data_IF_521256459788
#
_entry.id   IF_521256459788
#
_cell.length_a   1.000
_cell.length_b   1.000
_cell.length_c   1.000
_cell.angle_alpha   90.00
_cell.angle_beta   90.00
_cell.angle_gamma   90.00
#
_symmetry.space_group_name_H-M   'P 1'
#
loop_
_entity.id
_entity.type
_entity.pdbx_description
1 polymer ?
#
# COMPACT_ATOMS: atom_id res chain seq x y z
N UNK A 1 -9.15 7.60 3.66
CA UNK A 1 -10.18 7.32 3.07
C UNK A 1 -10.68 6.92 1.88
N UNK A 2 -10.02 7.77 0.89
CA UNK A 2 -9.67 7.59 -0.40
C UNK A 2 -9.76 5.74 -0.80
N UNK A 3 -8.34 5.40 -0.62
CA UNK A 3 -8.58 3.31 -0.55
C UNK A 3 -9.55 2.76 -0.06
N UNK A 4 -10.09 3.08 1.05
CA UNK A 4 -11.00 2.60 1.67
C UNK A 4 -12.25 2.51 1.13
N UNK A 5 -13.07 3.91 0.52
CA UNK A 5 -14.05 4.31 -0.75
C UNK A 5 -13.55 3.00 -1.83
N UNK A 6 -12.35 3.33 -2.29
CA UNK A 6 -12.52 2.49 -3.98
C UNK A 6 -12.66 1.35 -3.23
N UNK A 7 -11.88 0.53 -1.86
CA UNK A 7 -12.45 -0.64 -1.45
C UNK A 7 -13.81 -0.90 -1.52
N UNK A 8 -14.41 -0.93 -1.14
CA UNK A 8 -15.96 -0.62 -0.83
C UNK A 8 -16.79 -0.59 -2.09
N UNK A 9 -16.52 0.11 -3.18
CA UNK A 9 -16.53 0.33 -4.49
C UNK A 9 -16.75 -1.08 -5.26
N UNK A 10 -15.45 -1.61 -5.60
CA UNK A 10 -15.13 -2.61 -5.95
C UNK A 10 -15.52 -4.38 -5.12
N UNK A 11 -15.66 -4.04 -3.88
CA UNK A 11 -16.64 -4.87 -3.25
C UNK A 11 -18.00 -5.22 -3.78
N UNK A 12 -18.59 -3.98 -3.67
CA UNK A 12 -20.13 -4.23 -4.20
C UNK A 12 -20.30 -4.09 -5.87
N UNK A 13 -18.98 -3.90 -6.39
CA UNK A 13 -18.70 -4.25 -7.72
C UNK A 13 -18.75 -5.84 -8.29
N UNK A 14 -17.83 -6.16 -7.15
CA UNK A 14 -17.75 -8.08 -7.33
C UNK A 14 -19.02 -8.70 -6.90
N UNK A 15 -19.49 -8.09 -5.89
CA UNK A 15 -20.79 -8.81 -5.49
C UNK A 15 -21.60 -9.11 -6.78
N UNK A 16 -21.57 -7.88 -7.14
CA UNK A 16 -23.31 -7.44 -8.17
C UNK A 16 -22.57 -8.53 -9.78
N UNK A 17 -21.27 -8.47 -10.03
CA UNK A 17 -21.29 -8.80 -11.80
C UNK A 17 -20.19 -9.67 -11.47
N UNK A 18 -19.67 -10.28 -10.26
CA UNK A 18 -18.67 -11.56 -10.06
C UNK A 18 -17.72 -11.55 -11.30
N UNK A 19 -17.46 -10.43 -11.68
CA UNK A 19 -16.20 -10.66 -12.70
C UNK A 19 -15.05 -10.43 -12.13
N UNK A 20 -14.29 -11.35 -12.86
CA UNK A 20 -12.58 -11.47 -12.48
C UNK A 20 -11.72 -10.26 -12.14
N UNK A 21 -12.07 -9.35 -13.61
CA UNK A 21 -11.59 -8.54 -13.04
C UNK A 21 -11.87 -7.13 -12.16
N UNK A 22 -12.97 -7.40 -11.58
CA UNK A 22 -13.56 -6.62 -10.50
C UNK A 22 -12.95 -6.99 -9.07
N UNK A 23 -12.68 -8.19 -9.01
CA UNK A 23 -12.53 -8.73 -7.98
C UNK A 23 -10.73 -8.86 -7.80
N UNK A 24 -10.33 -8.48 -8.87
CA UNK A 24 -8.71 -8.11 -8.72
C UNK A 24 -8.52 -6.96 -8.46
N UNK A 25 -9.47 -5.57 -8.77
CA UNK A 25 -9.50 -4.60 -8.18
C UNK A 25 -9.57 -4.70 -6.96
N UNK A 26 -10.40 -5.19 -6.37
CA UNK A 26 -10.71 -5.57 -5.17
C UNK A 26 -9.60 -6.09 -4.22
N UNK A 27 -9.09 -6.85 -4.90
CA UNK A 27 -7.90 -7.85 -4.09
C UNK A 27 -6.58 -6.16 -3.89
N UNK A 28 -6.84 -5.80 -5.33
CA UNK A 28 -5.56 -4.72 -5.17
C UNK A 28 -6.04 -3.73 -4.13
N UNK A 29 -6.95 -3.13 -4.30
CA UNK A 29 -7.12 -2.57 -3.16
C UNK A 29 -7.01 -2.52 -1.27
N UNK A 30 -7.18 -4.18 -1.60
CA UNK A 30 -7.33 -4.69 0.31
C UNK A 30 -5.59 -4.70 0.02
N UNK A 31 -5.11 -4.67 -0.47
CA UNK A 31 -3.33 -5.05 -0.75
C UNK A 31 -2.64 -3.88 -0.21
N UNK A 32 -3.33 -2.67 -0.65
CA UNK A 32 -2.79 -1.81 -0.79
C UNK A 32 -2.84 -0.85 0.60
N UNK A 33 -4.24 -1.25 0.76
CA UNK A 33 -4.62 -1.20 2.62
C UNK A 33 -3.94 -1.40 3.60
N UNK A 34 -3.45 -2.93 3.43
CA UNK A 34 -2.81 -3.72 4.09
C UNK A 34 -1.28 -2.85 3.88
N UNK A 35 -0.26 -2.87 2.75
CA UNK A 35 0.64 -2.47 3.04
C UNK A 35 0.54 -0.58 3.78
N UNK A 36 -0.34 0.11 3.68
CA UNK A 36 -0.26 1.27 4.63
C UNK A 36 -0.20 1.13 5.93
N UNK A 37 -1.20 0.10 6.60
CA UNK A 37 -1.44 -0.09 7.69
C UNK A 37 0.09 -0.93 8.57
N UNK A 38 0.62 -2.10 7.79
CA UNK A 38 1.86 -2.54 8.04
C UNK A 38 3.07 -1.32 7.94
N UNK A 39 2.42 0.09 7.73
CA UNK A 39 3.38 1.31 7.58
C UNK A 39 3.47 2.46 8.69
N UNK A 40 2.46 2.15 9.30
CA UNK A 40 1.78 3.14 10.27
C UNK A 40 1.42 3.11 11.28
N UNK A 41 1.97 1.50 11.80
CA UNK A 41 2.39 1.46 13.11
C UNK A 41 2.84 2.62 14.46
N UNK A 42 3.57 3.60 13.79
CA UNK A 42 3.78 4.27 14.62
C UNK A 42 2.63 5.68 14.89
N UNK A 43 2.00 5.82 13.33
CA UNK A 43 1.25 7.02 13.53
C UNK A 43 0.01 6.83 13.91
N UNK A 44 -0.64 5.65 13.55
CA UNK A 44 -2.02 5.10 14.23
C UNK A 44 -1.98 3.96 15.36
N UNK A 45 -3.41 4.16 15.90
CA UNK A 45 -3.24 3.49 17.13
C UNK A 45 -2.60 2.27 17.24
N UNK A 46 -2.15 1.66 18.19
CA UNK A 46 -1.21 0.47 17.83
C UNK A 46 -1.74 -0.50 17.62
N UNK A 47 -2.94 -1.21 18.63
CA UNK A 47 -3.63 -2.41 18.82
C UNK A 47 -4.58 -2.11 17.53
N UNK A 48 -5.36 -0.85 17.19
CA UNK A 48 -6.07 -1.35 16.39
C UNK A 48 -5.17 -1.55 14.72
N UNK A 49 -4.56 -0.70 14.60
CA UNK A 49 -3.47 -0.94 13.41
C UNK A 49 -3.11 -2.35 13.05
N UNK A 50 -2.41 -2.85 14.35
CA UNK A 50 -1.79 -4.18 14.57
C UNK A 50 -3.48 -5.15 14.33
N UNK A 51 -4.61 -4.76 14.63
CA UNK A 51 -5.55 -5.98 14.78
C UNK A 51 -6.01 -5.68 12.90
N UNK A 52 -6.10 -4.32 12.27
CA UNK A 52 -6.91 -3.88 10.79
C UNK A 52 -5.49 -4.80 10.23
N UNK A 53 -4.76 -4.73 10.28
CA UNK A 53 -3.28 -5.04 9.23
C UNK A 53 -3.10 -6.91 9.12
N UNK A 54 -3.80 -7.19 10.36
CA UNK A 54 -3.65 -8.95 10.32
C UNK A 54 -5.40 -9.12 9.91
N UNK A 55 -6.01 -8.52 9.93
CA UNK A 55 -7.70 -9.14 9.00
C UNK A 55 -7.45 -8.16 7.85
N UNK A 56 -6.90 -7.62 7.64
CA UNK A 56 -6.69 -7.23 6.15
C UNK A 56 -5.20 -8.09 4.86
N UNK A 57 -4.34 -8.82 6.06
CA UNK A 57 -3.65 -10.36 5.67
C UNK A 57 -4.16 -10.75 4.88
N UNK A 58 -4.84 -11.45 6.05
CA UNK A 58 -6.20 -12.37 5.80
C UNK A 58 -6.97 -12.82 4.77
N UNK A 59 -7.13 -11.33 4.81
CA UNK A 59 -7.97 -11.15 3.23
C UNK A 59 -7.45 -11.17 2.43
N UNK A 60 -6.06 -10.62 2.44
CA UNK A 60 -5.50 -10.62 0.84
C UNK A 60 -4.87 -12.07 0.67
N UNK A 61 -4.62 -12.91 1.68
CA UNK A 61 -4.00 -14.52 1.45
C UNK A 61 -5.32 -15.08 0.77
N UNK A 62 -6.68 -14.94 1.24
CA UNK A 62 -8.06 -15.61 1.00
C UNK A 62 -8.01 -15.08 -0.85
N UNK A 63 -8.13 -13.63 -0.93
CA UNK A 63 -8.72 -13.65 -1.94
C UNK A 63 -7.31 -13.79 -3.00
N UNK A 64 -5.98 -14.13 -2.61
CA UNK A 64 -5.03 -14.85 -3.49
C UNK A 64 -5.25 -16.25 -4.20
N UNK A 65 -5.70 -16.86 -3.00
CA UNK A 65 -6.61 -18.33 -3.09
C UNK A 65 -7.24 -18.60 -3.97
N UNK A 66 -8.50 -17.76 -3.99
CA UNK A 66 -9.34 -17.24 -4.81
C UNK A 66 -9.27 -17.07 -6.04
N UNK A 67 -8.22 -16.36 -6.53
CA UNK A 67 -7.91 -16.14 -7.89
C UNK A 67 -7.23 -17.06 -8.70
N UNK A 68 -6.29 -17.86 -7.65
CA UNK A 68 -5.53 -18.71 -7.91
C UNK A 68 -6.11 -20.23 -8.56
N UNK A 69 -7.37 -20.49 -7.76
CA UNK A 69 -8.29 -21.72 -8.31
C UNK A 69 -9.13 -20.52 -9.51
N UNK A 70 -9.20 -21.64 -10.59
CA UNK A 70 -9.94 -21.63 -11.35
C UNK A 70 -11.66 -21.15 -11.85
N UNK A 71 -11.95 -21.52 -10.83
CA UNK A 71 -13.09 -21.56 -10.37
C UNK A 71 -13.78 -20.41 -9.35
N UNK A 72 -13.82 -19.35 -10.24
CA UNK A 72 -14.17 -17.82 -9.49
C UNK A 72 -15.87 -17.73 -9.09
N UNK A 73 -16.98 -18.78 -9.21
CA UNK A 73 -18.25 -18.92 -9.04
C UNK A 73 -18.77 -19.01 -7.70
N UNK A 74 -19.00 -19.75 -6.95
CA UNK A 74 -19.50 -20.11 -5.75
C UNK A 74 -18.62 -19.39 -4.86
N UNK A 75 -17.56 -20.03 -5.16
CA UNK A 75 -15.93 -19.68 -3.61
C UNK A 75 -16.09 -18.28 -3.86
N UNK A 76 -16.23 -17.14 -4.68
CA UNK A 76 -15.95 -15.93 -4.51
C UNK A 76 -17.65 -15.53 -4.08
N UNK A 77 -18.21 -15.75 -4.35
CA UNK A 77 -19.82 -15.22 -3.41
C UNK A 77 -20.23 -15.64 -2.31
N UNK A 78 -19.41 -16.42 -1.43
CA UNK A 78 -19.66 -17.30 -0.50
C UNK A 78 -18.53 -16.59 0.24
N UNK A 79 -17.74 -16.14 -0.10
CA UNK A 79 -16.23 -15.50 0.29
C UNK A 79 -17.05 -13.57 0.34
N UNK A 80 -17.09 -12.93 -0.73
CA UNK A 80 -17.91 -11.77 -0.68
C UNK A 80 -18.82 -11.76 -0.24
N UNK A 81 -19.82 -12.60 0.01
CA UNK A 81 -21.19 -12.40 1.27
C UNK A 81 -20.20 -12.81 2.68
N UNK A 82 -19.32 -13.18 3.07
CA UNK A 82 -19.04 -13.86 4.15
C UNK A 82 -19.21 -12.92 5.32
N UNK A 83 -19.93 -12.78 6.63
CA UNK A 83 -19.85 -12.25 7.74
C UNK A 83 -18.49 -11.16 7.93
N UNK A 84 -17.14 -12.07 8.39
CA UNK A 84 -16.13 -11.95 8.46
C UNK A 84 -15.35 -10.14 7.74
N UNK A 85 -15.65 -10.17 6.32
CA UNK A 85 -15.56 -9.29 5.40
C UNK A 85 -16.49 -8.10 5.81
N UNK A 86 -17.97 -8.40 5.94
CA UNK A 86 -18.46 -7.36 6.21
C UNK A 86 -18.74 -6.88 7.76
N UNK A 87 -17.99 -7.14 8.33
CA UNK A 87 -17.53 -7.07 9.91
C UNK A 87 -16.31 -6.23 9.77
N UNK A 88 -15.36 -6.45 8.77
CA UNK A 88 -14.39 -5.85 8.48
C UNK A 88 -14.21 -4.27 7.86
N UNK A 89 -15.20 -4.78 7.04
CA UNK A 89 -15.52 -3.42 6.65
C UNK A 89 -16.10 -2.23 7.46
N UNK A 90 -17.47 -2.81 7.74
CA UNK A 90 -18.02 -2.01 8.66
C UNK A 90 -17.19 -1.39 10.05
N UNK A 91 -16.42 -2.20 10.32
CA UNK A 91 -15.41 -1.47 11.55
C UNK A 91 -14.74 -0.53 11.25
N UNK A 92 -13.97 -0.58 10.00
CA UNK A 92 -13.46 0.12 9.25
C UNK A 92 -14.01 1.53 8.78
N UNK A 93 -14.98 1.23 8.45
CA UNK A 93 -15.68 2.49 8.40
C UNK A 93 -16.24 3.47 9.60
N UNK A 94 -16.46 2.47 10.82
CA UNK A 94 -16.40 3.17 12.14
C UNK A 94 -15.53 3.88 12.26
N UNK A 95 -14.33 3.66 12.26
CA UNK A 95 -12.97 3.73 12.58
C UNK A 95 -13.09 5.36 11.71
N UNK A 96 -13.14 4.94 10.21
CA UNK A 96 -12.76 6.58 9.52
C UNK A 96 -13.68 7.80 10.30
N UNK A 97 -15.51 7.31 10.58
CA UNK A 97 -15.79 8.20 10.88
C UNK A 97 -16.13 9.13 12.34
N UNK A 98 -15.09 7.97 12.67
CA UNK A 98 -14.87 8.35 14.51
C UNK A 98 -13.54 9.26 14.61
N UNK A 99 -12.81 9.30 13.42
CA UNK A 99 -11.68 10.00 13.52
C UNK A 99 -10.66 9.24 14.32
N UNK A 100 -10.58 8.41 14.64
CA UNK A 100 -10.51 7.47 15.97
C UNK A 100 -8.86 6.44 15.45
N UNK A 101 -8.21 6.91 14.68
CA UNK A 101 -7.28 6.30 13.88
C UNK A 101 -5.74 6.61 14.06
N UNK A 102 -5.71 7.80 14.75
CA UNK A 102 -4.13 9.00 15.53
C UNK A 102 -4.25 7.96 16.64
N UNK A 103 -3.00 7.67 17.09
CA UNK A 103 -2.28 7.44 18.31
C UNK A 103 -2.28 8.48 19.63
N UNK A 104 -2.25 10.03 18.65
CA UNK A 104 -2.90 10.78 19.76
C UNK A 104 -2.67 12.24 18.66
N UNK A 105 -3.32 13.07 19.36
CA UNK A 105 -3.48 14.30 18.94
C UNK A 105 -2.33 15.22 17.98
N UNK A 106 -0.82 14.74 18.84
CA UNK A 106 0.39 15.14 18.25
C UNK A 106 0.69 14.07 16.84
N UNK A 107 0.25 12.72 16.81
CA UNK A 107 0.62 11.95 15.56
C UNK A 107 -0.13 13.15 14.61
N UNK A 108 -1.18 13.25 14.70
CA UNK A 108 -2.40 13.57 13.48
C UNK A 108 -1.76 15.04 13.18
N UNK A 109 -1.61 16.12 14.33
CA UNK A 109 -0.28 16.87 13.39
C UNK A 109 1.01 16.95 12.43
N UNK A 110 1.50 15.69 13.56
CA UNK A 110 2.61 15.86 13.00
C UNK A 110 2.40 14.34 11.91
N UNK A 111 1.03 14.08 11.59
CA UNK A 111 1.02 13.14 10.16
C UNK A 111 1.56 13.52 9.11
N UNK A 112 2.14 14.37 8.74
CA UNK A 112 3.33 14.69 7.15
C UNK A 112 4.47 14.29 7.58
N UNK A 113 4.94 14.76 9.07
CA UNK A 113 6.74 14.61 8.73
C UNK A 113 6.39 13.36 8.78
N UNK A 114 5.68 12.05 9.84
CA UNK A 114 5.91 11.04 9.80
C UNK A 114 5.95 9.95 8.75
N UNK A 115 4.83 10.32 7.66
CA UNK A 115 4.75 9.58 6.62
C UNK A 115 6.09 10.00 5.58
N UNK A 116 6.63 11.33 5.87
CA UNK A 116 7.98 11.89 5.34
C UNK A 116 9.11 10.63 5.71
N UNK A 117 8.70 10.57 7.21
CA UNK A 117 10.02 9.71 7.63
C UNK A 117 9.89 7.81 7.24
N UNK A 118 8.63 7.44 7.20
CA UNK A 118 7.98 6.19 6.69
C UNK A 118 8.39 6.17 4.93
N UNK A 119 8.25 6.96 4.79
CA UNK A 119 8.77 6.90 2.92
C UNK A 119 10.52 6.79 2.88
N UNK A 120 10.85 7.80 3.78
CA UNK A 120 12.57 7.65 3.65
C UNK A 120 13.17 6.84 4.06
N UNK A 121 12.33 5.98 5.11
CA UNK A 121 12.92 4.44 5.60
C UNK A 121 12.81 3.44 4.33
N UNK A 122 11.54 3.70 3.40
CA UNK A 122 11.05 2.72 2.97
C UNK A 122 12.27 2.77 1.60
N UNK A 123 12.66 4.39 1.05
CA UNK A 123 13.23 4.76 -0.01
C UNK A 123 14.62 4.13 0.19
N UNK A 124 15.10 4.23 1.73
CA UNK A 124 16.24 3.91 1.49
C UNK A 124 16.52 2.42 1.54
N UNK A 125 15.72 1.83 2.04
CA UNK A 125 15.80 0.08 2.39
C UNK A 125 16.05 -0.22 0.82
N UNK A 126 15.01 0.29 0.29
CA UNK A 126 15.05 -0.81 -1.49
C UNK A 126 16.07 0.21 -2.49
N UNK A 127 16.94 0.78 -2.01
CA UNK A 127 18.10 1.26 -2.41
C UNK A 127 18.96 0.68 -1.86
N UNK A 128 18.93 0.15 -0.93
CA UNK A 128 19.96 -1.25 -0.45
C UNK A 128 19.79 -2.13 -1.15
N UNK A 129 18.55 -2.83 -0.90
CA UNK A 129 17.86 -3.75 -1.72
C UNK A 129 18.64 -3.87 -3.20
N UNK A 130 18.27 -3.12 -3.71
CA UNK A 130 18.31 -2.70 -5.65
C UNK A 130 19.98 -2.85 -5.99
N UNK A 131 20.81 -2.97 -4.68
CA UNK A 131 22.32 -2.63 -5.26
C UNK A 131 22.83 -4.21 -4.99
N UNK A 132 21.95 -4.91 -3.81
CA UNK A 132 22.54 -6.17 -3.87
C UNK A 132 22.08 -7.48 -4.62
N UNK A 133 22.67 -8.60 -4.67
CA UNK A 133 21.84 -9.91 -5.21
C UNK A 133 20.96 -10.44 -4.65
N UNK A 134 19.68 -10.64 -5.20
CA UNK A 134 18.27 -10.36 -4.89
C UNK A 134 17.61 -11.46 -5.39
N UNK A 135 17.19 -11.90 -3.85
CA UNK A 135 15.80 -13.05 -4.28
C UNK A 135 14.69 -11.63 -4.53
N UNK A 136 13.95 -12.94 -5.46
CA UNK A 136 12.67 -12.44 -6.17
C UNK A 136 11.89 -11.32 -5.31
N UNK A 137 11.36 -12.70 -4.85
CA UNK A 137 10.10 -12.08 -3.64
C UNK A 137 10.14 -10.91 -3.06
N UNK A 138 11.21 -11.02 -1.94
CA UNK A 138 11.81 -9.91 -1.09
C UNK A 138 12.00 -8.43 -2.06
N UNK A 139 11.86 -8.60 -3.18
CA UNK A 139 12.17 -7.41 -4.05
C UNK A 139 10.89 -7.08 -4.65
N UNK A 140 9.94 -7.78 -5.23
CA UNK A 140 8.26 -7.68 -5.36
C UNK A 140 7.87 -7.04 -4.20
N UNK A 141 7.90 -7.43 -3.07
CA UNK A 141 7.61 -6.94 -2.46
C UNK A 141 7.34 -5.18 -1.79
N UNK A 142 9.06 -5.13 -1.54
CA UNK A 142 9.62 -4.24 -1.07
C UNK A 142 9.25 -3.49 -2.40
N UNK A 143 9.38 -3.17 -3.25
CA UNK A 143 8.36 -2.55 -4.39
C UNK A 143 7.47 -2.24 -4.66
N UNK A 144 6.54 -3.16 -4.23
CA UNK A 144 5.01 -3.04 -4.51
C UNK A 144 4.80 -1.94 -2.93
N UNK A 145 5.43 -2.38 -1.94
CA UNK A 145 5.47 -1.12 -0.81
C UNK A 145 5.81 -0.09 -0.81
N UNK A 146 7.19 0.55 -1.67
CA UNK A 146 7.10 1.73 -2.09
C UNK A 146 6.27 2.11 -3.15
N UNK A 147 5.92 1.61 -3.91
CA UNK A 147 4.98 2.12 -5.18
C UNK A 147 3.72 2.38 -4.48
N UNK A 148 2.60 1.39 -3.57
CA UNK A 148 2.14 2.22 -2.96
C UNK A 148 2.00 3.55 -2.30
N UNK A 149 3.28 3.52 -1.48
CA UNK A 149 3.71 4.74 -0.79
C UNK A 149 4.08 6.26 -1.10
N UNK A 150 4.36 5.88 -2.80
CA UNK A 150 4.70 6.75 -3.45
C UNK A 150 3.27 7.54 -4.29
N UNK A 151 2.74 6.33 -4.06
CA UNK A 151 0.69 6.78 -5.47
C UNK A 151 0.44 7.62 -4.62
N UNK A 152 -0.06 7.16 -3.01
CA UNK A 152 -0.73 7.68 -2.08
C UNK A 152 0.22 9.25 -1.67
N UNK A 153 1.77 9.03 -1.55
CA UNK A 153 2.16 10.21 -0.44
C UNK A 153 2.67 11.29 -1.17
N UNK A 154 3.24 10.69 -2.47
CA UNK A 154 4.18 11.85 -3.15
C UNK A 154 3.97 13.18 -3.38
N UNK A 155 2.55 13.74 -3.41
CA UNK A 155 1.72 14.64 -3.64
C UNK A 155 1.67 15.08 -2.87
N UNK A 156 1.93 15.14 -1.08
CA UNK A 156 1.64 15.71 0.00
C UNK A 156 3.03 16.96 0.27
N UNK A 157 4.30 16.50 -0.53
CA UNK A 157 4.97 17.44 -0.43
C UNK A 157 5.37 18.20 -1.35
N UNK A 158 4.84 18.82 -2.50
CA UNK A 158 5.12 19.15 -3.73
C UNK A 158 6.35 19.16 -4.55
N UNK A 159 7.42 18.02 -3.90
CA UNK A 159 8.75 17.80 -4.50
C UNK A 159 8.78 17.05 -5.63
N UNK A 160 9.02 17.65 -6.87
CA UNK A 160 9.21 17.23 -8.07
C UNK A 160 9.98 16.34 -8.49
N UNK A 161 10.50 15.75 -7.39
CA UNK A 161 11.68 14.23 -7.61
C UNK A 161 11.11 13.43 -6.96
N UNK A 162 9.81 13.28 -6.54
CA UNK A 162 9.07 11.97 -5.49
C UNK A 162 8.54 12.18 -7.00
N UNK A 163 7.46 12.84 -7.63
CA UNK A 163 6.77 13.07 -8.92
C UNK A 163 7.19 11.66 -9.69
N UNK A 164 8.68 12.51 -10.18
CA UNK A 164 9.64 11.78 -11.04
C UNK A 164 10.35 10.32 -10.69
N UNK A 165 10.01 10.02 -9.69
CA UNK A 165 10.32 8.71 -9.44
C UNK A 165 9.32 8.05 -9.25
N UNK A 166 8.21 8.07 -8.91
CA UNK A 166 7.46 7.45 -8.98
C UNK A 166 6.60 7.36 -10.57
N UNK A 167 6.31 8.44 -11.56
CA UNK A 167 6.01 8.50 -12.90
C UNK A 167 6.91 7.92 -13.52
N UNK A 168 8.40 7.77 -13.49
CA UNK A 168 9.20 6.89 -14.73
C UNK A 168 9.36 5.36 -13.99
N UNK A 169 9.50 5.10 -12.81
CA UNK A 169 9.90 3.71 -12.10
C UNK A 169 8.58 3.16 -11.56
N UNK A 170 7.58 3.58 -10.84
CA UNK A 170 6.69 3.24 -10.15
C UNK A 170 4.90 3.46 -10.29
N UNK A 171 4.56 3.78 -11.73
CA UNK A 171 3.41 4.25 -12.06
C UNK A 171 3.04 2.88 -12.67
N UNK A 172 3.88 1.91 -13.13
CA UNK A 172 3.22 0.81 -13.43
C UNK A 172 3.37 -0.28 -12.76
N UNK A 173 2.76 -1.21 -12.46
CA UNK A 173 2.64 -2.81 -11.52
C UNK A 173 4.02 -3.72 -12.48
N UNK A 174 4.71 -4.34 -11.45
CA UNK A 174 6.05 -5.09 -11.28
C UNK A 174 5.82 -5.98 -12.24
N UNK A 175 5.84 -5.67 -13.67
CA UNK A 175 5.82 -6.60 -14.62
C UNK A 175 7.28 -7.30 -15.20
N UNK A 176 7.71 -8.39 -15.73
CA UNK A 176 8.98 -8.13 -15.98
C UNK A 176 9.68 -7.83 -16.89
N UNK A 177 8.92 -6.85 -17.81
CA UNK A 177 9.57 -5.24 -18.48
C UNK A 177 10.06 -4.42 -17.20
N UNK A 178 8.77 -4.43 -16.47
CA UNK A 178 9.42 -3.47 -15.22
C UNK A 178 10.83 -3.76 -14.74
N UNK A 179 10.94 -5.18 -14.23
CA UNK A 179 12.02 -5.64 -13.39
C UNK A 179 12.94 -5.57 -14.48
N UNK A 180 13.11 -5.59 -15.81
CA UNK A 180 14.21 -5.37 -16.68
C UNK A 180 14.44 -4.30 -16.92
N UNK A 181 13.43 -3.44 -17.06
CA UNK A 181 13.78 -1.25 -17.18
C UNK A 181 14.70 -1.16 -15.91
N UNK A 182 13.98 -1.48 -14.62
CA UNK A 182 14.61 -1.31 -13.25
C UNK A 182 16.02 -1.48 -12.92
N UNK A 183 16.53 -2.80 -13.19
CA UNK A 183 17.58 -3.87 -13.43
C UNK A 183 18.47 -2.71 -14.71
N UNK A 184 18.15 -2.68 -15.43
CA UNK A 184 19.21 -1.60 -16.79
C UNK A 184 19.62 -0.10 -16.01
N UNK A 185 18.84 0.43 -15.71
CA UNK A 185 18.36 1.49 -14.85
C UNK A 185 18.90 1.32 -13.18
N UNK A 186 19.58 0.47 -12.79
CA UNK A 186 19.80 0.53 -11.44
C UNK A 186 20.50 1.51 -10.78
N UNK A 187 21.64 1.95 -10.94
CA UNK A 187 22.72 3.26 -10.81
C UNK A 187 21.55 4.41 -10.82
N UNK A 188 21.19 4.85 -12.01
CA UNK A 188 20.01 5.90 -12.25
C UNK A 188 19.15 6.07 -11.17
N UNK A 189 18.39 4.92 -11.15
CA UNK A 189 17.25 4.88 -9.85
C UNK A 189 17.67 4.87 -8.20
N UNK A 190 19.29 4.85 -8.08
CA UNK A 190 19.78 4.55 -7.21
C UNK A 190 20.33 6.01 -6.47
N UNK A 191 20.41 6.72 -7.52
CA UNK A 191 20.54 8.14 -7.58
C UNK A 191 20.00 9.67 -7.56
N UNK A 192 18.39 8.81 -7.77
CA UNK A 192 17.05 9.48 -7.89
C UNK A 192 16.60 9.24 -6.69
N UNK A 193 16.92 7.81 -6.20
CA UNK A 193 16.41 7.41 -4.85
C UNK A 193 16.66 8.24 -3.89
N UNK A 194 18.25 8.80 -3.84
CA UNK A 194 19.26 8.95 -2.67
C UNK A 194 18.77 10.70 -2.63
N UNK A 195 18.93 10.98 -3.60
CA UNK A 195 18.01 12.55 -4.08
C UNK A 195 16.73 12.72 -3.17
N UNK A 196 15.80 11.75 -3.98
CA UNK A 196 14.97 11.83 -3.43
C UNK A 196 14.68 12.16 -1.71
N UNK A 197 14.86 10.91 -0.79
CA UNK A 197 15.50 10.55 0.39
C UNK A 197 15.83 12.01 0.91
N UNK A 198 17.06 12.30 0.40
CA UNK A 198 17.70 13.75 1.15
C UNK A 198 16.72 14.78 0.94
N UNK A 199 15.84 15.13 -0.08
CA UNK A 199 14.80 15.59 -0.35
C UNK A 199 13.79 16.13 0.61
N UNK A 200 13.32 15.02 1.10
CA UNK A 200 12.26 14.93 2.30
C UNK A 200 13.07 15.01 3.81
N UNK A 201 13.51 16.19 3.72
CA UNK A 201 14.02 16.40 5.64
C UNK A 201 13.05 16.42 5.78
N UNK A 202 12.98 15.70 6.68
CA UNK A 202 11.92 16.41 8.11
C UNK A 202 12.42 17.61 8.40
N UNK A 203 11.67 18.48 8.65
CA UNK A 203 11.93 20.29 9.08
C UNK A 203 12.12 19.40 10.61
N UNK A 204 13.02 19.52 11.48
CA UNK A 204 13.40 19.59 13.15
C UNK A 204 13.30 21.17 13.26
N UNK A 205 12.08 21.03 13.82
CA UNK A 205 11.68 22.28 14.34
C UNK A 205 9.89 22.86 13.54
N UNK A 206 9.46 23.25 14.90
CA UNK A 206 9.17 23.82 16.46
C UNK A 206 8.46 23.14 17.38
#
# INVERSE_FOLDING_TARGET
FYLFRKLKLYWNLALENRQRETFCEFFSYARKIYIILMSTEEIFDEELNKNLALRFKDLVKKSHCILANNELGENLLLFLSGEELQNLLSDFDFFIKEDSFYKSEQEKYFFKQMIAMQLRKRLVLFKKNLLKNFEIETFEENFLGLSVFLEYFHNLYNLKILSKLYNKYFICDLEKKTLLKLTKKKEKLGKLIHKASKKLKIYKGY
#
